data_IF_886556041983
#
_entry.id   IF_886556041983
#
_cell.length_a   1.000
_cell.length_b   1.000
_cell.length_c   1.000
_cell.angle_alpha   90.00
_cell.angle_beta   90.00
_cell.angle_gamma   90.00
#
_symmetry.space_group_name_H-M   'P 1'
#
loop_
_entity.id
_entity.type
_entity.pdbx_description
1 polymer ?
#
# COMPACT_ATOMS: atom_id res chain seq x y z
N UNK A 1 -15.62 9.99 21.64
CA UNK A 1 -15.52 8.34 21.92
C UNK A 1 -14.81 7.98 20.57
N UNK A 2 -14.29 6.75 20.68
CA UNK A 2 -13.52 6.23 19.53
C UNK A 2 -14.90 5.45 19.13
N UNK A 3 -14.72 5.14 17.72
CA UNK A 3 -15.76 3.91 17.28
C UNK A 3 -14.81 2.86 16.91
N UNK A 4 -15.06 1.62 17.14
CA UNK A 4 -14.37 0.81 16.54
C UNK A 4 -14.76 0.42 14.93
N UNK A 5 -14.11 0.69 14.14
CA UNK A 5 -14.53 0.19 12.59
C UNK A 5 -13.85 -1.40 12.17
N UNK A 6 -14.79 -2.54 11.44
CA UNK A 6 -13.81 -3.01 10.87
C UNK A 6 -13.33 -2.98 9.32
N UNK A 7 -12.50 -3.20 9.57
CA UNK A 7 -11.60 -3.11 8.12
C UNK A 7 -10.80 -4.73 7.62
N UNK A 8 -11.03 -4.21 5.84
CA UNK A 8 -9.67 -5.05 5.21
C UNK A 8 -8.65 -4.60 5.37
N UNK A 9 -7.34 -5.11 5.85
CA UNK A 9 -6.44 -4.67 5.44
C UNK A 9 -5.65 -4.65 4.26
N UNK A 10 -5.60 -3.78 3.26
CA UNK A 10 -5.05 -3.73 2.14
C UNK A 10 -3.70 -2.91 1.95
N UNK A 11 -3.17 -2.47 2.92
CA UNK A 11 -1.36 -1.91 2.97
C UNK A 11 -1.23 -2.52 4.54
N UNK A 12 -0.19 -2.93 4.73
CA UNK A 12 1.31 -2.68 5.80
C UNK A 12 2.23 -2.08 5.44
N UNK A 13 2.44 -1.26 4.81
CA UNK A 13 3.96 -0.67 4.03
C UNK A 13 4.39 0.08 4.78
N UNK A 14 6.33 0.11 4.39
CA UNK A 14 7.25 0.79 5.20
C UNK A 14 6.51 2.58 5.54
N UNK A 15 6.52 3.01 6.73
CA UNK A 15 6.65 4.86 6.87
C UNK A 15 7.58 4.96 7.54
N UNK A 16 8.28 5.80 7.24
CA UNK A 16 9.76 5.85 8.37
C UNK A 16 10.07 4.67 8.94
N UNK A 17 9.70 5.15 10.38
CA UNK A 17 10.49 4.51 11.69
C UNK A 17 9.35 3.69 12.25
N UNK A 18 7.65 3.83 11.44
CA UNK A 18 7.01 3.02 11.42
C UNK A 18 5.93 2.37 10.34
N UNK A 19 4.81 1.78 10.38
CA UNK A 19 3.97 1.35 9.03
C UNK A 19 2.60 2.37 8.89
N UNK A 20 2.64 2.32 7.52
CA UNK A 20 1.30 2.75 6.92
C UNK A 20 0.46 1.96 7.03
N UNK A 21 -0.79 1.27 7.36
CA UNK A 21 -1.44 0.82 7.48
C UNK A 21 -2.88 1.14 6.93
N UNK A 22 -3.36 0.50 5.78
CA UNK A 22 -4.69 1.36 5.32
C UNK A 22 -5.67 0.39 4.77
N UNK A 23 -6.98 0.57 4.23
CA UNK A 23 -7.96 -0.39 3.86
C UNK A 23 -9.61 -0.18 3.66
N UNK A 24 -10.24 -0.85 3.88
CA UNK A 24 -11.52 -0.43 3.54
C UNK A 24 -12.43 -0.76 4.46
N UNK A 25 -13.58 -0.14 5.36
CA UNK A 25 -14.29 -0.13 6.00
C UNK A 25 -15.32 -1.12 5.89
N UNK A 26 -15.63 -2.40 6.66
CA UNK A 26 -16.79 -3.31 6.02
C UNK A 26 -18.18 -2.38 6.91
N UNK A 27 -19.18 -2.97 6.43
CA UNK A 27 -20.71 -2.81 7.28
C UNK A 27 -21.23 -1.36 7.49
N UNK A 28 -20.51 -0.30 6.52
CA UNK A 28 -21.09 0.79 6.31
C UNK A 28 -21.64 1.22 5.04
N UNK A 29 -22.34 2.15 4.73
CA UNK A 29 -23.02 2.75 3.38
C UNK A 29 -22.39 2.60 2.04
N UNK A 30 -21.14 1.61 2.14
CA UNK A 30 -20.04 1.65 0.89
C UNK A 30 -18.84 1.53 1.57
N UNK A 31 -17.97 1.04 0.08
CA UNK A 31 -16.46 1.09 0.56
C UNK A 31 -16.11 2.11 0.96
N UNK A 32 -15.33 2.54 2.19
CA UNK A 32 -14.51 3.58 2.70
C UNK A 32 -13.36 3.44 2.95
N UNK A 33 -12.19 3.95 2.44
CA UNK A 33 -11.04 4.30 2.86
C UNK A 33 -10.46 4.69 4.06
N UNK A 34 -9.92 3.59 4.59
CA UNK A 34 -9.18 5.02 5.72
C UNK A 34 -8.04 3.93 6.08
N UNK A 35 -7.31 4.96 6.97
CA UNK A 35 -5.63 5.05 7.12
C UNK A 35 -5.09 5.48 8.44
N UNK A 36 -5.33 4.02 9.35
CA UNK A 36 -5.14 4.51 10.57
C UNK A 36 -3.53 5.25 10.76
N UNK A 37 -3.70 6.54 11.94
CA UNK A 37 -2.60 7.21 11.87
C UNK A 37 -2.47 7.79 13.63
N UNK A 38 -1.26 7.56 13.85
CA UNK A 38 -0.69 8.23 15.29
C UNK A 38 -0.97 9.51 15.61
N UNK A 39 -1.09 10.23 16.97
CA UNK A 39 -1.30 11.54 16.79
C UNK A 39 0.29 12.07 16.56
N UNK A 40 1.69 11.65 16.33
CA UNK A 40 2.62 11.87 16.51
C UNK A 40 3.12 12.39 14.77
N UNK A 41 4.32 13.71 14.96
CA UNK A 41 4.74 13.70 13.39
C UNK A 41 5.39 12.85 13.22
N UNK A 42 4.87 12.97 11.83
CA UNK A 42 5.36 11.47 10.23
C UNK A 42 4.01 10.14 10.42
N UNK A 43 3.19 10.70 11.40
CA UNK A 43 1.66 9.87 11.29
C UNK A 43 1.64 8.04 11.07
N UNK A 44 3.44 7.80 11.00
CA UNK A 44 2.83 6.18 11.30
C UNK A 44 2.92 5.78 12.35
N UNK A 45 2.24 4.18 12.63
CA UNK A 45 2.05 2.96 13.21
C UNK A 45 3.18 2.55 14.28
N UNK A 46 3.41 2.30 14.83
CA UNK A 46 4.39 1.96 15.49
C UNK A 46 3.92 0.39 15.99
N UNK A 47 4.71 -0.25 16.40
CA UNK A 47 4.97 -2.11 16.10
C UNK A 47 3.85 -2.42 17.76
N UNK A 48 4.49 -1.71 18.27
CA UNK A 48 3.31 -1.59 19.87
C UNK A 48 2.09 -1.61 19.66
N UNK A 49 1.69 -0.18 18.73
CA UNK A 49 0.27 -0.14 18.15
C UNK A 49 -0.58 -0.76 17.90
N UNK A 50 0.39 -1.48 16.55
CA UNK A 50 -0.66 -2.02 15.61
C UNK A 50 -0.39 -3.40 15.38
N UNK A 51 0.55 -4.02 16.44
CA UNK A 51 0.77 -5.41 16.23
C UNK A 51 -1.06 -5.96 17.39
N UNK A 52 -1.17 -6.88 16.77
CA UNK A 52 -2.59 -7.71 17.95
C UNK A 52 -1.75 -8.32 18.88
N UNK A 53 -2.27 -8.95 19.24
CA UNK A 53 -2.04 -10.09 21.16
C UNK A 53 -1.29 -11.10 20.19
N UNK A 54 -0.04 -11.40 21.34
CA UNK A 54 1.08 -12.04 20.68
C UNK A 54 2.32 -11.41 19.89
N UNK A 55 2.10 -9.77 19.57
CA UNK A 55 2.91 -9.49 18.65
C UNK A 55 2.83 -9.82 17.31
N UNK A 56 2.08 -10.16 16.78
CA UNK A 56 1.44 -10.63 15.33
C UNK A 56 1.20 -9.33 14.80
N UNK A 57 1.76 -8.96 13.78
CA UNK A 57 1.84 -8.36 12.67
C UNK A 57 0.48 -8.13 11.77
N UNK A 58 -0.05 -7.00 11.51
CA UNK A 58 -1.01 -7.02 10.54
C UNK A 58 -0.73 -7.45 8.61
N UNK A 59 -1.84 -8.24 8.31
CA UNK A 59 -1.32 -8.77 6.97
C UNK A 59 -2.47 -8.45 5.94
N UNK A 60 -2.15 -8.19 4.78
CA UNK A 60 -2.93 -7.46 3.53
C UNK A 60 -3.94 -9.16 3.68
N UNK A 61 -4.86 -8.64 3.53
CA UNK A 61 -6.17 -9.49 3.45
C UNK A 61 -7.16 -10.05 4.89
N UNK A 62 -6.08 -9.55 5.83
CA UNK A 62 -6.66 -9.82 7.69
C UNK A 62 -8.09 -8.57 7.38
N UNK A 63 -9.34 -8.83 8.23
CA UNK A 63 -10.14 -8.78 9.01
C UNK A 63 -9.80 -7.80 9.93
N UNK A 64 -9.59 -6.35 10.30
CA UNK A 64 -9.23 -5.55 11.69
C UNK A 64 -9.96 -4.81 12.55
N UNK A 65 -9.92 -4.84 13.66
CA UNK A 65 -10.87 -4.39 14.47
C UNK A 65 -9.97 -3.14 14.87
N UNK A 66 -10.28 -1.79 14.56
CA UNK A 66 -9.75 -0.66 14.63
C UNK A 66 -10.14 0.17 15.30
N UNK A 67 -9.87 0.95 16.64
CA UNK A 67 -10.75 2.16 17.64
C UNK A 67 -10.01 3.35 16.50
N UNK A 68 -11.28 3.55 16.09
CA UNK A 68 -10.89 5.53 15.12
C UNK A 68 -11.87 6.25 15.79
N UNK A 69 -10.88 7.49 16.09
CA UNK A 69 -11.80 8.46 17.12
C UNK A 69 -11.85 9.59 16.09
N UNK A 70 -11.65 10.29 15.25
CA UNK A 70 -12.02 10.99 14.16
C UNK A 70 -11.43 11.14 12.75
N UNK A 71 -11.65 11.37 12.11
CA UNK A 71 -10.89 11.75 10.75
C UNK A 71 -10.17 12.76 10.87
N UNK A 72 -8.72 12.70 10.37
CA UNK A 72 -7.44 13.59 10.51
C UNK A 72 -6.82 13.86 8.99
N UNK A 73 -7.48 14.01 8.31
CA UNK A 73 -6.60 14.68 6.88
C UNK A 73 -5.21 15.24 6.96
N UNK A 74 -4.33 15.00 5.89
CA UNK A 74 -3.35 15.62 6.17
C UNK A 74 -3.00 15.79 4.59
N UNK A 75 -2.33 16.76 3.64
CA UNK A 75 -2.08 16.91 2.76
C UNK A 75 -3.09 16.23 1.69
N UNK A 76 -2.60 15.50 1.32
CA UNK A 76 -3.74 14.27 -0.39
C UNK A 76 -4.05 13.48 0.64
N UNK A 77 -4.16 12.85 1.75
CA UNK A 77 -4.05 11.60 2.55
C UNK A 77 -5.43 12.02 3.58
N UNK A 78 -6.42 11.79 2.48
CA UNK A 78 -8.17 12.53 2.96
C UNK A 78 -8.34 10.98 4.15
N UNK A 79 -8.00 10.40 3.91
CA UNK A 79 -8.77 9.05 4.37
C UNK A 79 -7.98 8.98 5.68
N UNK A 80 -7.49 9.46 6.24
CA UNK A 80 -6.48 9.93 7.53
C UNK A 80 -7.58 9.52 8.74
N UNK A 81 -7.56 8.83 9.00
CA UNK A 81 -8.34 8.79 10.99
C UNK A 81 -7.23 8.25 12.43
N UNK A 82 -7.31 9.65 12.84
CA UNK A 82 -6.45 8.87 14.51
C UNK A 82 -7.16 7.81 15.11
N UNK A 83 -6.33 6.93 15.66
CA UNK A 83 -6.60 5.47 16.25
C UNK A 83 -6.80 6.03 17.44
N UNK A 84 -7.61 5.35 18.83
CA UNK A 84 -7.02 5.46 20.13
C UNK A 84 -6.22 4.47 20.34
N UNK A 85 -4.98 4.84 20.65
CA UNK A 85 -3.80 4.04 21.32
C UNK A 85 -4.06 3.51 22.55
N UNK A 86 -5.01 3.47 23.27
CA UNK A 86 -5.03 2.90 24.42
C UNK A 86 -5.72 1.45 24.24
N UNK A 87 -6.38 1.28 22.82
CA UNK A 87 -7.23 0.16 22.36
C UNK A 87 -6.59 -1.03 21.30
N UNK A 88 -5.92 -1.94 21.47
CA UNK A 88 -5.63 -2.67 21.40
C UNK A 88 -6.67 -3.28 19.60
N UNK A 89 -5.79 -3.34 18.46
CA UNK A 89 -6.53 -3.79 17.08
C UNK A 89 -6.41 -5.32 17.55
N UNK A 90 -7.23 -6.06 17.10
CA UNK A 90 -7.55 -6.93 16.78
C UNK A 90 -8.09 -7.60 15.22
N UNK A 91 -7.40 -9.44 14.87
CA UNK A 91 -7.74 -9.52 14.05
C UNK A 91 -8.70 -10.34 13.81
N UNK A 92 -10.03 -10.54 13.25
CA UNK A 92 -11.36 -11.16 13.23
C UNK A 92 -11.35 -11.98 12.31
N UNK A 93 -10.42 -12.04 11.59
CA UNK A 93 -10.90 -12.94 10.22
C UNK A 93 -9.91 -12.26 9.29
N UNK A 94 -9.91 -13.28 8.04
CA UNK A 94 -9.23 -13.22 6.60
C UNK A 94 -9.69 -13.76 5.51
N UNK A 95 -9.54 -12.57 4.66
CA UNK A 95 -10.38 -13.18 3.17
C UNK A 95 -9.24 -13.04 2.15
N UNK A 96 -9.97 -13.90 1.08
CA UNK A 96 -8.80 -14.72 0.30
C UNK A 96 -8.93 -13.42 -0.94
N UNK A 97 -8.84 -13.98 -1.74
CA UNK A 97 -8.66 -13.31 -3.48
C UNK A 97 -9.71 -13.22 -4.15
N UNK A 98 -10.70 -14.21 -3.98
CA UNK A 98 -11.96 -13.99 -4.49
C UNK A 98 -12.66 -12.22 -3.91
N UNK A 99 -12.53 -12.73 -2.67
CA UNK A 99 -13.08 -11.51 -1.71
C UNK A 99 -12.50 -10.31 -1.86
N UNK A 100 -11.63 -9.90 -1.79
CA UNK A 100 -10.40 -9.11 -2.34
C UNK A 100 -10.58 -8.56 -3.57
N UNK A 101 -11.15 -9.26 -4.29
CA UNK A 101 -11.35 -9.26 -5.93
C UNK A 101 -12.34 -7.91 -5.86
N UNK A 102 -13.46 -8.19 -4.73
CA UNK A 102 -14.63 -7.46 -4.83
C UNK A 102 -13.95 -5.96 -4.18
N UNK A 103 -13.11 -5.83 -3.63
CA UNK A 103 -12.33 -4.47 -3.63
C UNK A 103 -12.16 -3.22 -4.70
N UNK A 104 -11.66 -3.94 -6.23
CA UNK A 104 -10.87 -3.75 -7.16
C UNK A 104 -11.73 -2.59 -7.68
N UNK A 105 -10.61 -1.42 -7.61
CA UNK A 105 -11.49 -0.29 -8.26
C UNK A 105 -10.69 -0.16 -9.66
N UNK A 106 -11.07 0.57 -10.79
CA UNK A 106 -10.65 0.46 -12.17
C UNK A 106 -10.70 1.92 -12.68
N UNK A 107 -10.00 2.71 -11.81
CA UNK A 107 -9.40 4.31 -12.72
C UNK A 107 -8.59 3.93 -13.83
N UNK A 108 -8.75 5.12 -14.78
CA UNK A 108 -8.55 5.36 -16.10
C UNK A 108 -7.09 5.71 -16.34
N UNK A 109 -6.09 5.99 -14.73
CA UNK A 109 -4.87 6.04 -14.63
C UNK A 109 -4.37 6.24 -13.05
N UNK A 110 -3.93 5.68 -11.99
CA UNK A 110 -3.41 5.71 -10.71
C UNK A 110 -3.74 7.68 -10.50
N UNK A 111 -3.18 8.37 -10.67
CA UNK A 111 -3.25 9.73 -11.11
C UNK A 111 -2.54 10.49 -11.83
N UNK A 112 -2.59 11.77 -11.66
CA UNK A 112 -1.66 12.78 -12.82
C UNK A 112 -0.46 12.01 -13.40
N UNK A 113 -0.40 11.39 -14.53
CA UNK A 113 0.85 11.03 -15.22
C UNK A 113 1.58 11.94 -16.12
N UNK A 114 3.00 11.23 -16.63
CA UNK A 114 3.93 12.56 -17.05
C UNK A 114 4.88 13.05 -16.36
N UNK A 115 5.00 12.98 -15.19
CA UNK A 115 6.42 13.37 -14.76
C UNK A 115 7.07 11.83 -13.67
N UNK A 116 8.36 11.73 -13.71
CA UNK A 116 8.99 10.50 -12.96
C UNK A 116 10.63 10.99 -12.56
N UNK A 117 10.94 9.75 -12.17
CA UNK A 117 12.43 9.79 -11.69
C UNK A 117 12.97 9.30 -12.71
N UNK A 118 14.03 9.15 -12.68
CA UNK A 118 15.34 8.43 -13.62
C UNK A 118 15.05 6.86 -13.66
N UNK A 119 14.66 6.22 -13.00
CA UNK A 119 14.50 4.84 -13.15
C UNK A 119 13.04 4.64 -12.60
N UNK A 120 12.48 5.42 -12.22
CA UNK A 120 10.50 5.51 -12.33
C UNK A 120 9.92 5.47 -13.56
N UNK A 121 8.60 5.23 -13.46
CA UNK A 121 8.07 5.58 -14.62
C UNK A 121 6.57 5.75 -14.55
N UNK A 122 6.14 6.88 -14.47
CA UNK A 122 4.90 7.88 -13.94
C UNK A 122 4.41 7.46 -12.73
N UNK A 123 6.06 8.08 -11.81
CA UNK A 123 5.87 7.36 -10.46
C UNK A 123 5.75 8.28 -9.63
N UNK A 124 5.76 9.63 -9.88
CA UNK A 124 5.26 10.94 -8.93
C UNK A 124 4.30 11.96 -9.53
N UNK A 125 4.02 12.76 -8.88
CA UNK A 125 3.32 14.18 -9.10
C UNK A 125 3.48 15.19 -8.41
N UNK A 126 3.68 15.93 -9.58
CA UNK A 126 4.35 17.11 -9.03
C UNK A 126 3.34 18.06 -7.81
N UNK A 127 3.30 18.90 -6.98
CA UNK A 127 2.76 19.64 -5.63
C UNK A 127 2.12 20.36 -6.40
N UNK A 128 2.20 21.19 -7.61
CA UNK A 128 1.66 22.02 -8.39
C UNK A 128 -0.29 21.70 -8.70
N UNK A 129 0.17 19.87 -9.15
CA UNK A 129 -1.06 19.29 -9.65
C UNK A 129 -1.73 18.62 -8.25
N UNK A 130 -1.86 19.43 -7.18
CA UNK A 130 -2.80 18.49 -6.09
C UNK A 130 -4.13 18.55 -5.66
N UNK A 131 -4.53 19.85 -6.66
CA UNK A 131 -5.93 19.85 -6.59
C UNK A 131 -6.56 19.49 -6.86
N UNK A 132 -5.64 18.41 -8.35
CA UNK A 132 -6.16 16.91 -9.33
C UNK A 132 -5.64 16.03 -8.34
N UNK A 133 -5.65 15.93 -7.28
CA UNK A 133 -5.51 14.27 -6.39
C UNK A 133 -6.39 14.71 -5.47
N UNK A 134 -7.82 13.81 -5.52
CA UNK A 134 -8.88 13.75 -4.53
C UNK A 134 -8.70 12.87 -3.58
N UNK A 135 -7.92 11.76 -4.15
CA UNK A 135 -7.60 10.44 -3.21
C UNK A 135 -6.46 9.81 -3.17
N UNK A 136 -5.74 9.44 -2.47
CA UNK A 136 -4.25 8.66 -1.94
C UNK A 136 -4.06 7.64 -2.14
N UNK A 137 -4.95 6.68 -1.87
CA UNK A 137 -4.86 5.01 -2.56
C UNK A 137 -5.76 4.57 -3.53
N UNK A 138 -5.40 3.55 -3.92
CA UNK A 138 -5.93 2.98 -4.87
C UNK A 138 -5.74 1.32 -5.02
N UNK A 139 -7.03 0.54 -5.04
CA UNK A 139 -6.65 -1.00 -4.94
C UNK A 139 -6.99 -1.35 -6.29
N UNK A 140 -6.26 -1.69 -7.24
CA UNK A 140 -6.25 -2.06 -8.84
C UNK A 140 -5.72 -3.55 -8.80
N UNK A 141 -6.66 -4.11 -10.05
CA UNK A 141 -5.75 -5.35 -10.56
C UNK A 141 -4.71 -5.43 -12.18
N UNK A 142 -4.24 -5.86 -11.94
CA UNK A 142 -3.11 -6.21 -13.12
C UNK A 142 -2.70 -7.42 -13.34
N UNK A 143 -2.72 -7.60 -14.86
CA UNK A 143 -2.21 -8.70 -15.59
C UNK A 143 -0.99 -9.58 -15.16
N UNK A 144 -0.07 -8.34 -14.93
CA UNK A 144 1.11 -9.25 -14.32
C UNK A 144 2.19 -7.76 -13.68
N UNK A 145 3.05 -8.29 -13.07
CA UNK A 145 4.14 -7.50 -11.93
C UNK A 145 5.49 -7.55 -13.06
N UNK A 146 6.43 -7.22 -12.93
CA UNK A 146 7.86 -7.30 -12.87
C UNK A 146 8.09 -6.88 -11.92
N UNK A 147 8.84 -7.17 -10.81
CA UNK A 147 9.76 -7.12 -9.44
C UNK A 147 11.42 -6.61 -10.08
N UNK A 148 11.52 -5.57 -10.16
CA UNK A 148 13.28 -5.40 -10.58
C UNK A 148 13.49 -4.91 -9.05
N UNK A 149 14.81 -5.51 -8.46
CA UNK A 149 15.72 -5.42 -7.88
C UNK A 149 16.88 -4.58 -8.00
N UNK A 150 17.24 -3.71 -8.20
CA UNK A 150 18.35 -2.81 -8.28
C UNK A 150 19.62 -2.43 -7.42
N UNK A 151 20.95 -1.81 -7.64
CA UNK A 151 21.76 -1.43 -6.86
C UNK A 151 21.25 -0.36 -5.62
N UNK A 152 21.78 -0.44 -5.05
CA UNK A 152 21.45 0.89 -4.30
C UNK A 152 22.18 1.80 -4.59
N UNK A 153 21.62 3.32 -4.91
CA UNK A 153 21.64 4.17 -5.19
C UNK A 153 22.87 5.01 -4.52
N UNK A 154 24.08 5.31 -5.26
CA UNK A 154 25.42 6.13 -4.75
C UNK A 154 25.30 7.18 -3.98
N UNK A 155 23.91 7.78 -4.38
CA UNK A 155 23.59 9.28 -3.46
C UNK A 155 22.63 9.58 -2.42
N UNK A 156 22.41 7.62 -2.19
CA UNK A 156 21.21 7.57 -0.93
C UNK A 156 21.61 7.95 0.66
N UNK A 157 21.11 7.69 1.66
CA UNK A 157 20.87 7.40 2.84
C UNK A 157 20.83 6.15 2.97
N UNK A 158 20.28 5.36 2.18
CA UNK A 158 19.93 4.11 2.24
C UNK A 158 21.39 3.18 1.42
N UNK A 159 21.98 2.25 2.26
CA UNK A 159 22.97 0.87 1.13
C UNK A 159 22.01 0.17 0.48
N UNK A 160 20.71 -0.15 1.01
CA UNK A 160 20.05 -1.40 0.36
C UNK A 160 19.82 -1.33 -0.98
N UNK A 161 19.37 -2.19 -1.64
CA UNK A 161 19.07 -2.51 -3.06
C UNK A 161 17.41 -1.90 -3.34
N UNK A 162 17.24 -1.15 -4.29
CA UNK A 162 16.17 -0.79 -4.78
C UNK A 162 15.08 -1.95 -5.17
N UNK A 163 13.61 -1.92 -4.91
CA UNK A 163 13.05 -2.83 -5.22
C UNK A 163 11.59 -1.99 -6.05
N UNK A 164 11.62 -2.00 -6.95
CA UNK A 164 10.54 -1.38 -7.97
C UNK A 164 9.33 -2.77 -8.50
N UNK A 165 8.46 -2.28 -8.46
CA UNK A 165 7.28 -3.18 -9.62
C UNK A 165 7.26 -2.19 -10.63
N UNK A 166 7.29 -2.85 -12.20
CA UNK A 166 6.84 -2.60 -12.91
C UNK A 166 5.60 -3.43 -13.76
N UNK A 167 4.41 -2.29 -13.66
CA UNK A 167 3.42 -3.01 -14.82
C UNK A 167 2.67 -1.92 -15.42
N UNK A 168 2.04 -2.51 -16.04
CA UNK A 168 0.86 -1.97 -17.12
C UNK A 168 -0.62 -1.39 -16.67
N UNK A 169 -1.50 -0.56 -16.45
CA UNK A 169 -2.95 -0.54 -15.97
C UNK A 169 -3.13 1.07 -16.56
N UNK A 170 -4.54 1.37 -17.23
CA UNK A 170 -5.19 2.08 -17.90
C UNK A 170 -4.14 2.43 -19.09
N UNK A 171 -3.65 1.51 -19.64
CA UNK A 171 -3.06 2.07 -21.04
C UNK A 171 -1.53 2.74 -20.66
N UNK A 172 -1.17 2.66 -19.44
CA UNK A 172 -0.21 3.61 -19.01
C UNK A 172 0.60 2.09 -18.37
N UNK A 173 1.95 2.57 -18.77
CA UNK A 173 2.93 1.71 -18.12
C UNK A 173 3.68 2.53 -16.78
N UNK A 174 3.96 1.83 -15.77
CA UNK A 174 4.51 2.32 -14.17
C UNK A 174 5.47 1.34 -14.02
N UNK A 175 6.36 1.59 -13.06
CA UNK A 175 7.93 1.95 -12.43
C UNK A 175 7.56 2.28 -11.28
N UNK A 176 7.24 1.47 -9.82
CA UNK A 176 6.64 1.87 -8.63
C UNK A 176 8.14 1.66 -7.80
N UNK A 177 8.22 2.12 -6.72
CA UNK A 177 9.18 1.69 -5.47
C UNK A 177 8.02 0.51 -4.62
N UNK A 178 8.54 -0.52 -4.63
CA UNK A 178 7.88 -0.93 -3.61
C UNK A 178 7.81 -0.97 -1.90
N UNK A 179 7.03 -0.80 -1.20
CA UNK A 179 7.38 -0.05 0.08
C UNK A 179 6.31 -1.45 1.19
N UNK A 180 5.85 -2.28 0.70
CA UNK A 180 5.04 -3.57 1.41
C UNK A 180 6.26 -4.31 1.57
N UNK A 181 6.54 -4.53 3.12
CA UNK A 181 7.73 -4.84 3.78
C UNK A 181 8.57 -6.45 3.29
N UNK A 182 6.81 -7.30 2.84
CA UNK A 182 6.80 -8.94 2.74
C UNK A 182 7.68 -8.82 1.14
N UNK A 183 7.19 -7.97 0.29
CA UNK A 183 7.70 -8.19 -0.73
C UNK A 183 9.25 -7.64 -1.11
N UNK A 184 9.30 -6.50 -0.35
CA UNK A 184 10.86 -5.53 -0.11
C UNK A 184 11.70 -6.61 0.61
N UNK A 185 11.15 -7.24 1.47
CA UNK A 185 12.55 -7.68 2.05
C UNK A 185 12.97 -9.26 1.42
N UNK A 186 11.73 -9.83 0.62
CA UNK A 186 12.01 -11.29 -0.44
C UNK A 186 12.51 -11.19 -1.23
N UNK A 187 12.04 -9.95 -2.50
CA UNK A 187 13.02 -10.03 -3.35
C UNK A 187 14.43 -9.39 -3.25
N UNK A 188 14.59 -8.63 -2.14
CA UNK A 188 16.03 -7.82 -1.81
C UNK A 188 17.01 -8.75 -1.60
N UNK A 189 16.44 -10.33 -0.58
CA UNK A 189 16.91 -11.65 -0.46
C UNK A 189 17.05 -12.49 -1.72
N UNK A 190 16.37 -12.60 -2.56
CA UNK A 190 16.43 -12.71 -3.96
C UNK A 190 17.86 -12.50 -4.89
N UNK A 191 18.05 -11.11 -4.70
CA UNK A 191 19.48 -10.20 -5.46
C UNK A 191 19.05 -9.50 -6.42
N UNK A 192 19.94 -8.82 -6.44
CA UNK A 192 19.71 -8.63 -7.92
C UNK A 192 18.98 -8.69 -9.54
N UNK A 193 18.32 -8.38 -9.90
CA UNK A 193 17.66 -9.21 -10.99
C UNK A 193 16.14 -8.32 -11.37
N UNK A 194 15.73 -9.29 -12.21
CA UNK A 194 13.77 -9.07 -12.49
C UNK A 194 13.28 -10.30 -12.13
N UNK A 195 11.86 -9.77 -11.35
CA UNK A 195 11.25 -11.45 -11.25
C UNK A 195 9.76 -11.48 -11.54
N UNK A 196 9.30 -12.13 -12.31
CA UNK A 196 8.02 -11.92 -12.80
C UNK A 196 6.86 -12.17 -12.20
N UNK A 197 5.71 -11.99 -11.93
CA UNK A 197 4.54 -12.32 -10.93
C UNK A 197 3.86 -12.31 -11.87
N UNK A 198 2.30 -13.53 -11.62
CA UNK A 198 1.12 -13.65 -12.48
C UNK A 198 0.57 -12.30 -12.34
N UNK A 199 -0.83 -12.37 -12.30
CA UNK A 199 -2.02 -11.69 -12.39
C UNK A 199 -2.05 -11.42 -10.70
N UNK A 200 -2.37 -9.78 -10.41
CA UNK A 200 -1.53 -9.68 -9.15
C UNK A 200 -3.36 -8.60 -8.82
N UNK A 201 -3.54 -7.77 -7.66
CA UNK A 201 -3.89 -7.16 -7.05
C UNK A 201 -2.88 -5.86 -6.29
N UNK A 202 -2.86 -4.75 -6.60
CA UNK A 202 -2.03 -3.67 -5.96
C UNK A 202 -2.54 -2.77 -5.40
N UNK A 203 -2.15 -2.56 -4.28
CA UNK A 203 -2.43 -1.29 -3.55
C UNK A 203 -1.39 -0.22 -3.80
N UNK A 204 -1.91 1.03 -4.35
CA UNK A 204 -0.79 1.66 -4.43
C UNK A 204 -1.41 3.24 -3.92
N UNK A 205 -0.41 3.55 -3.21
CA UNK A 205 -0.45 4.73 -2.17
C UNK A 205 0.68 5.83 -2.92
N UNK A 206 -0.05 7.16 -2.85
CA UNK A 206 0.61 8.86 -2.76
C UNK A 206 1.23 8.99 -1.81
N UNK A 207 2.16 9.21 -1.55
CA UNK A 207 3.35 9.39 -0.67
C UNK A 207 2.79 10.76 0.23
N UNK A 208 3.06 11.37 0.74
CA UNK A 208 3.32 12.83 1.58
C UNK A 208 4.64 13.63 0.96
N UNK A 209 4.45 14.82 0.87
CA UNK A 209 4.97 15.35 -0.34
C UNK A 209 6.16 15.71 0.08
N UNK A 210 7.37 15.22 -0.82
CA UNK A 210 9.25 15.01 -0.68
C UNK A 210 9.67 16.28 -1.57
N UNK A 211 10.30 16.87 -1.93
CA UNK A 211 10.54 17.75 -2.95
C UNK A 211 10.20 18.31 -3.77
N UNK A 212 9.07 18.87 -3.43
CA UNK A 212 7.88 19.44 -4.54
C UNK A 212 7.11 17.85 -5.28
N UNK A 213 7.14 17.22 -4.80
CA UNK A 213 6.38 15.94 -5.42
C UNK A 213 5.60 14.82 -4.24
N UNK A 214 4.67 14.03 -4.76
CA UNK A 214 4.15 13.22 -3.59
C UNK A 214 4.40 12.19 -5.03
N UNK A 215 4.89 10.66 -4.40
CA UNK A 215 5.81 9.68 -4.91
C UNK A 215 4.65 8.30 -5.13
N UNK A 216 4.52 7.68 -5.98
CA UNK A 216 3.34 6.57 -6.27
C UNK A 216 3.88 5.74 -5.69
N UNK A 217 3.64 4.57 -4.69
CA UNK A 217 3.92 3.52 -4.42
C UNK A 217 3.81 2.36 -4.43
N UNK A 218 4.19 1.45 -4.26
CA UNK A 218 3.05 0.30 -4.42
C UNK A 218 3.09 -0.77 -2.91
N UNK A 219 2.28 -0.04 -2.09
CA UNK A 219 2.42 -0.06 -0.55
C UNK A 219 1.46 -1.91 -0.24
N UNK A 220 1.19 -2.94 -1.16
CA UNK A 220 1.00 -3.61 -0.96
C UNK A 220 0.96 -4.57 -2.78
N UNK A 221 1.38 -6.05 -2.20
CA UNK A 221 1.20 -6.90 -3.56
C UNK A 221 0.60 -7.85 -2.68
N UNK A 222 -0.58 -8.58 -4.00
CA UNK A 222 -1.63 -9.64 -3.42
C UNK A 222 -1.06 -10.41 -4.97
N UNK A 223 -0.88 -11.73 -5.15
CA UNK A 223 -0.62 -12.58 -6.32
C UNK A 223 -1.96 -13.39 -6.35
N UNK A 224 -2.16 -13.70 -7.55
CA UNK A 224 -3.43 -15.00 -7.58
C UNK A 224 -3.05 -15.99 -7.65
N UNK A 225 -3.65 -16.37 -6.67
CA UNK A 225 -3.43 -17.94 -6.18
C UNK A 225 -2.82 -19.00 -7.73
N UNK A 226 -2.10 -19.80 -7.68
CA UNK A 226 -1.37 -20.53 -9.05
C UNK A 226 -2.68 -21.36 -9.53
N UNK A 227 -3.69 -21.63 -10.24
CA UNK A 227 -4.32 -22.40 -10.70
C UNK A 227 -2.83 -22.76 -11.78
N UNK A 228 -2.43 -23.95 -11.00
CA UNK A 228 -1.14 -24.62 -11.58
C UNK A 228 -1.13 -25.07 -12.78
N UNK A 229 -0.24 -25.37 -14.14
CA UNK A 229 -0.73 -26.73 -14.83
C UNK A 229 -0.20 -27.85 -14.47
N UNK A 230 -1.03 -28.83 -14.09
CA UNK A 230 -0.86 -30.27 -14.48
C UNK A 230 -1.67 -30.35 -12.92
N UNK A 231 -2.88 -30.60 -12.88
CA UNK A 231 -3.22 -31.96 -12.13
C UNK A 231 -3.60 -32.66 -12.66
N UNK A 232 -2.84 -34.27 -13.01
CA UNK A 232 -3.80 -34.96 -13.35
C UNK A 232 -4.52 -35.76 -13.12
N UNK A 233 -5.72 -35.64 -13.82
CA UNK A 233 -6.94 -36.54 -13.77
C UNK A 233 -6.34 -37.90 -13.06
#
# INVERSE_FOLDING_TARGET
>A
MASTKLMVCLANSRKHQGRCVAGIVIGGGGPEWVRPVGARPGHGVLARERHYGGGVEPQVGDLISVPLVKSRPFGVHRENWLFDPAVRWRRVGRIGWNELSGFVEHPASLWVNGDHTVVGANDRVPVELQDRVVDSLKFIRVAGVTIEVSPAYSNGKSQLPAVRARFGHGGSGYALKVTDPVYEEEFRARGLGKYRLGESLLTVSLGEEYKGHFYKLVAAIVERPGGGPGGRR
#
